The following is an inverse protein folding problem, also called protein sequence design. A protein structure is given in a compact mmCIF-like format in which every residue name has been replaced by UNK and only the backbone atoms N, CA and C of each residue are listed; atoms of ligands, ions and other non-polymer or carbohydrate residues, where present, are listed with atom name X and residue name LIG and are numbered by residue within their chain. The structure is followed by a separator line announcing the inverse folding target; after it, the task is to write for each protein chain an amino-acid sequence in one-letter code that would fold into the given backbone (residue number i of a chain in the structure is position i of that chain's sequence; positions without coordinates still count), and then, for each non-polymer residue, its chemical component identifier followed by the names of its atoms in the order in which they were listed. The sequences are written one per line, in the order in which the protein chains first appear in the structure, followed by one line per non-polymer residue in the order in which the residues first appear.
data_IF_292036825144
#
_entry.id   IF_292036825144
#
_cell.length_a   1.000
_cell.length_b   1.000
_cell.length_c   1.000
_cell.angle_alpha   90.00
_cell.angle_beta   90.00
_cell.angle_gamma   90.00
#
_symmetry.space_group_name_H-M   'P 1'
#
loop_
_entity.id
_entity.type
_entity.pdbx_description
1 polymer ?
#
# COMPACT_ATOMS: atom_id res chain seq x y z
N UNK A 1 -19.29 -32.09 -28.44
CA UNK A 1 -18.30 -32.35 -29.42
C UNK A 1 -17.07 -31.57 -29.64
N UNK A 2 -16.06 -31.62 -29.40
CA UNK A 2 -15.05 -32.03 -28.78
C UNK A 2 -13.96 -31.12 -28.59
N UNK A 3 -13.78 -30.86 -27.70
CA UNK A 3 -11.84 -30.32 -27.52
C UNK A 3 -11.28 -30.98 -26.50
N UNK A 4 -10.34 -31.65 -26.97
CA UNK A 4 -9.18 -33.05 -26.18
C UNK A 4 -9.05 -32.39 -24.49
N UNK A 5 -9.16 -33.27 -24.24
CA UNK A 5 -8.79 -33.55 -22.75
C UNK A 5 -7.51 -33.93 -22.68
N UNK A 6 -6.40 -33.23 -22.54
CA UNK A 6 -5.09 -33.58 -22.66
C UNK A 6 -4.25 -32.97 -21.70
N UNK A 7 -4.85 -32.14 -20.75
CA UNK A 7 -3.97 -30.83 -19.89
C UNK A 7 -4.35 -31.26 -18.54
N UNK A 8 -4.90 -32.48 -18.14
CA UNK A 8 -4.53 -32.81 -16.60
C UNK A 8 -4.49 -34.18 -16.48
N UNK A 9 -2.95 -34.76 -16.68
CA UNK A 9 -2.44 -35.72 -16.03
C UNK A 9 -0.75 -35.83 -17.10
N UNK A 10 -0.02 -35.10 -15.94
CA UNK A 10 1.05 -35.37 -15.62
C UNK A 10 1.65 -34.27 -14.39
N UNK A 11 0.93 -34.78 -13.19
CA UNK A 11 1.89 -34.10 -12.23
C UNK A 11 2.27 -35.70 -10.65
N UNK A 12 3.16 -36.28 -11.28
CA UNK A 12 4.11 -37.05 -10.35
C UNK A 12 5.36 -37.39 -10.93
N UNK A 13 6.78 -37.06 -10.73
CA UNK A 13 7.61 -37.47 -10.15
C UNK A 13 8.61 -36.52 -10.24
N UNK A 14 9.16 -36.19 -9.54
CA UNK A 14 10.65 -35.67 -9.29
C UNK A 14 11.61 -35.46 -9.94
N UNK A 15 12.79 -34.49 -9.58
CA UNK A 15 12.79 -33.15 -9.97
C UNK A 15 12.82 -32.59 -11.03
N UNK A 16 12.51 -30.81 -10.82
CA UNK A 16 11.94 -29.71 -11.62
C UNK A 16 13.29 -29.52 -12.33
N UNK A 17 12.96 -30.01 -13.48
CA UNK A 17 13.54 -29.53 -14.86
C UNK A 17 12.81 -28.70 -14.94
N UNK A 18 13.37 -27.41 -15.20
CA UNK A 18 12.63 -26.39 -16.18
C UNK A 18 12.72 -26.91 -17.86
N UNK A 19 11.65 -26.74 -18.56
CA UNK A 19 12.22 -27.12 -20.21
C UNK A 19 12.79 -26.19 -20.41
N UNK A 20 13.71 -26.31 -20.83
CA UNK A 20 14.82 -25.61 -21.96
C UNK A 20 14.15 -24.99 -22.85
N UNK A 21 13.87 -24.10 -23.45
CA UNK A 21 13.09 -23.85 -24.11
C UNK A 21 14.08 -23.01 -25.24
N UNK A 22 14.53 -23.73 -25.76
CA UNK A 22 15.37 -23.30 -27.22
C UNK A 22 14.50 -22.65 -27.84
N UNK A 23 14.30 -21.42 -27.76
CA UNK A 23 13.98 -20.35 -29.18
C UNK A 23 15.24 -19.56 -30.02
N UNK A 24 14.84 -19.82 -30.74
CA UNK A 24 16.18 -19.49 -32.09
C UNK A 24 16.66 -17.58 -32.02
N UNK A 25 16.13 -17.11 -30.95
CA UNK A 25 16.17 -15.51 -30.52
C UNK A 25 17.13 -15.29 -29.98
N UNK A 26 17.84 -14.31 -30.11
CA UNK A 26 18.89 -14.03 -29.68
C UNK A 26 19.29 -13.88 -28.23
N UNK A 27 17.62 -13.41 -28.14
CA UNK A 27 17.19 -12.89 -26.26
C UNK A 27 17.20 -14.04 -25.39
N UNK A 28 17.30 -14.85 -26.19
CA UNK A 28 16.72 -16.32 -25.81
C UNK A 28 17.83 -17.18 -24.93
N UNK A 29 18.96 -17.18 -25.67
CA UNK A 29 20.43 -17.72 -25.31
C UNK A 29 21.48 -16.75 -24.79
N UNK A 30 21.11 -16.63 -23.59
CA UNK A 30 22.32 -15.43 -23.10
C UNK A 30 23.84 -15.78 -22.83
N UNK A 31 24.60 -17.18 -22.85
CA UNK A 31 25.19 -17.78 -22.93
C UNK A 31 26.60 -17.05 -23.41
N UNK A 32 25.67 -16.16 -25.12
CA UNK A 32 27.00 -15.62 -25.71
C UNK A 32 26.39 -13.95 -25.58
N UNK A 33 26.04 -13.85 -25.46
CA UNK A 33 25.40 -12.22 -25.72
C UNK A 33 25.84 -11.10 -24.27
N UNK A 34 26.42 -10.34 -25.18
CA UNK A 34 26.99 -9.17 -23.97
C UNK A 34 25.73 -8.45 -23.21
N UNK A 35 26.01 -8.15 -21.89
CA UNK A 35 25.18 -6.70 -21.62
C UNK A 35 24.43 -5.78 -22.70
N UNK A 36 25.20 -5.34 -23.13
CA UNK A 36 24.87 -4.05 -24.30
C UNK A 36 24.01 -4.26 -25.04
N UNK A 37 24.23 -6.08 -25.46
CA UNK A 37 23.35 -5.83 -26.48
C UNK A 37 22.11 -6.76 -25.96
N UNK A 38 22.07 -7.36 -25.11
CA UNK A 38 21.02 -7.93 -24.50
C UNK A 38 19.92 -6.55 -24.06
N UNK A 39 20.25 -5.21 -23.42
CA UNK A 39 19.82 -4.82 -23.23
C UNK A 39 19.15 -3.79 -24.57
N UNK A 40 20.18 -3.69 -25.88
CA UNK A 40 19.80 -2.92 -27.01
C UNK A 40 18.54 -4.43 -27.33
N UNK A 41 18.66 -4.97 -27.16
CA UNK A 41 17.18 -6.43 -28.03
C UNK A 41 16.34 -6.00 -27.15
N UNK A 42 16.32 -5.48 -25.36
CA UNK A 42 15.26 -5.48 -24.61
C UNK A 42 14.60 -3.93 -25.09
N UNK A 43 15.17 -2.96 -25.40
CA UNK A 43 15.01 -1.72 -25.91
C UNK A 43 14.01 -2.25 -27.47
N UNK A 44 14.61 -3.00 -27.86
CA UNK A 44 14.27 -3.17 -29.70
C UNK A 44 13.04 -3.88 -29.73
N UNK A 45 12.60 -4.80 -28.67
CA UNK A 45 11.53 -5.66 -28.47
C UNK A 45 10.19 -4.36 -27.71
N UNK A 46 10.48 -3.77 -26.64
CA UNK A 46 9.66 -2.32 -26.15
C UNK A 46 9.16 -1.68 -27.06
N UNK A 47 10.09 -0.98 -27.97
CA UNK A 47 9.57 -0.36 -28.92
C UNK A 47 8.64 -0.93 -29.92
N UNK A 48 9.46 -1.99 -30.65
CA UNK A 48 8.78 -2.46 -31.38
C UNK A 48 7.15 -3.37 -31.51
N UNK A 49 7.30 -3.66 -29.83
CA UNK A 49 5.81 -4.18 -29.14
C UNK A 49 4.42 -3.75 -29.78
N UNK A 50 3.51 -4.28 -30.40
CA UNK A 50 2.12 -3.77 -30.22
C UNK A 50 1.36 -3.46 -29.03
N UNK A 51 1.75 -4.00 -28.52
CA UNK A 51 0.54 -4.14 -26.79
C UNK A 51 1.00 -2.83 -26.04
N UNK A 52 -0.14 -2.50 -24.87
CA UNK A 52 0.26 -1.14 -24.24
C UNK A 52 0.92 -0.70 -23.46
N UNK A 53 1.90 -0.22 -22.91
CA UNK A 53 2.83 -0.04 -22.22
C UNK A 53 3.19 -1.17 -21.17
N UNK A 54 2.16 -1.35 -20.07
CA UNK A 54 2.49 -2.11 -18.93
C UNK A 54 2.34 -3.59 -19.49
N UNK A 55 1.35 -3.84 -20.55
CA UNK A 55 1.31 -5.30 -20.94
C UNK A 55 2.90 -5.63 -21.54
N UNK A 56 3.45 -4.37 -22.57
CA UNK A 56 4.92 -4.85 -22.70
C UNK A 56 5.85 -5.18 -21.71
N UNK A 57 5.65 -4.39 -20.83
CA UNK A 57 6.93 -4.55 -19.69
C UNK A 57 6.54 -5.56 -18.68
N UNK A 58 5.11 -6.07 -18.62
CA UNK A 58 5.47 -7.48 -17.73
C UNK A 58 5.69 -9.07 -18.52
N UNK A 59 5.60 -8.71 -20.30
CA UNK A 59 5.88 -9.94 -20.77
C UNK A 59 7.61 -10.02 -20.97
N UNK A 60 8.19 -8.61 -20.67
CA UNK A 60 9.54 -8.23 -20.71
C UNK A 60 10.35 -9.22 -19.47
N UNK A 61 9.45 -8.16 -18.68
CA UNK A 61 10.19 -8.84 -17.31
C UNK A 61 9.83 -10.39 -16.72
N UNK A 62 8.77 -11.72 -17.40
CA UNK A 62 9.00 -12.50 -17.41
C UNK A 62 9.52 -12.99 -18.38
N UNK A 63 9.63 -12.76 -19.46
CA UNK A 63 11.06 -12.97 -20.31
C UNK A 63 12.21 -13.00 -19.76
N UNK A 64 12.73 -11.61 -19.32
CA UNK A 64 13.82 -11.53 -18.60
C UNK A 64 14.43 -12.72 -17.54
N UNK A 65 13.28 -12.82 -16.36
CA UNK A 65 13.15 -14.16 -16.01
C UNK A 65 13.85 -15.05 -16.40
N UNK A 66 13.06 -15.64 -17.57
CA UNK A 66 13.02 -16.89 -18.14
C UNK A 66 14.62 -16.99 -18.30
N UNK A 67 15.07 -15.85 -19.23
CA UNK A 67 16.36 -15.66 -19.54
C UNK A 67 17.80 -15.80 -18.20
N UNK A 68 17.56 -15.74 -17.15
CA UNK A 68 18.37 -15.71 -16.33
C UNK A 68 19.11 -17.34 -16.08
N UNK A 69 17.82 -18.20 -16.35
CA UNK A 69 17.59 -19.50 -16.08
C UNK A 69 18.82 -20.08 -17.37
N UNK A 70 18.88 -19.57 -18.48
CA UNK A 70 19.66 -20.05 -19.84
C UNK A 70 20.74 -20.18 -19.46
N UNK A 71 21.50 -19.73 -18.10
CA UNK A 71 23.29 -20.16 -17.90
C UNK A 71 23.59 -18.53 -18.25
N UNK A 72 23.26 -17.45 -18.81
CA UNK A 72 24.03 -16.28 -18.87
C UNK A 72 25.69 -16.58 -18.16
N UNK A 73 26.47 -16.40 -19.51
CA UNK A 73 27.75 -16.00 -18.71
C UNK A 73 28.31 -15.01 -18.05
N UNK A 74 29.25 -14.36 -17.25
CA UNK A 74 29.73 -15.54 -16.51
C UNK A 74 28.86 -15.72 -15.15
N UNK A 75 27.65 -16.02 -14.92
CA UNK A 75 26.96 -15.64 -14.06
C UNK A 75 25.97 -15.01 -14.39
N UNK A 76 24.27 -15.53 -14.10
CA UNK A 76 23.09 -14.40 -13.83
C UNK A 76 22.97 -13.39 -13.50
N UNK A 77 23.95 -13.25 -11.91
CA UNK A 77 23.79 -12.07 -10.97
C UNK A 77 24.91 -11.13 -11.17
N UNK A 78 25.95 -11.54 -12.00
CA UNK A 78 27.39 -11.01 -12.45
C UNK A 78 26.27 -10.15 -14.04
N UNK A 79 26.20 -11.09 -14.51
CA UNK A 79 25.33 -10.68 -15.91
C UNK A 79 24.34 -9.34 -15.68
N UNK A 80 23.41 -9.69 -14.73
CA UNK A 80 22.89 -8.75 -14.57
C UNK A 80 23.21 -7.34 -13.64
N UNK A 81 24.20 -7.19 -12.72
CA UNK A 81 25.49 -6.68 -12.38
C UNK A 81 25.79 -5.41 -13.20
N UNK A 82 26.19 -6.44 -14.54
CA UNK A 82 27.00 -5.45 -16.07
C UNK A 82 26.11 -4.83 -16.62
N UNK A 83 24.62 -5.34 -16.49
CA UNK A 83 23.21 -4.91 -17.15
C UNK A 83 23.13 -3.39 -16.70
N UNK A 84 23.10 -3.23 -15.59
CA UNK A 84 23.28 -2.32 -14.32
C UNK A 84 23.89 -1.19 -14.87
N UNK A 85 25.16 -1.58 -14.91
CA UNK A 85 26.82 -0.34 -15.18
C UNK A 85 26.35 0.39 -16.10
N UNK A 86 25.94 -0.25 -17.72
CA UNK A 86 25.77 0.11 -19.01
C UNK A 86 24.40 0.65 -19.28
N UNK A 87 23.49 0.10 -18.13
CA UNK A 87 22.12 1.05 -18.63
C UNK A 87 21.76 2.30 -18.75
N UNK A 88 22.88 2.83 -18.05
CA UNK A 88 22.72 4.84 -18.64
C UNK A 88 22.77 5.18 -19.58
N UNK A 89 23.62 4.35 -20.68
CA UNK A 89 23.67 4.53 -21.87
C UNK A 89 22.33 4.91 -22.90
N UNK A 90 21.32 4.05 -22.26
CA UNK A 90 20.06 3.76 -22.72
C UNK A 90 18.82 5.39 -22.39
N UNK A 91 19.33 6.10 -21.44
CA UNK A 91 19.08 7.32 -21.28
C UNK A 91 17.71 6.88 -20.85
N UNK A 92 16.54 7.63 -21.38
CA UNK A 92 15.27 7.40 -21.46
C UNK A 92 14.42 5.66 -20.99
N UNK A 93 15.34 5.07 -21.57
CA UNK A 93 14.74 4.01 -21.05
C UNK A 93 15.46 3.38 -19.87
N UNK A 94 16.42 4.07 -19.08
CA UNK A 94 17.47 3.48 -17.86
C UNK A 94 16.35 3.07 -16.65
N UNK A 95 15.52 3.83 -16.53
CA UNK A 95 14.95 3.64 -15.07
C UNK A 95 13.84 2.62 -15.10
N UNK A 96 13.03 2.45 -16.30
CA UNK A 96 12.10 1.16 -16.56
C UNK A 96 12.99 -0.04 -16.66
N UNK A 97 14.20 0.14 -17.47
CA UNK A 97 14.74 -1.32 -17.52
C UNK A 97 15.36 -1.49 -16.20
N UNK A 98 15.83 -0.94 -15.34
CA UNK A 98 16.78 -0.86 -13.64
C UNK A 98 15.79 -1.81 -13.11
N UNK A 99 14.46 -1.53 -12.69
CA UNK A 99 13.29 -2.04 -12.10
C UNK A 99 13.10 -2.84 -12.96
N UNK A 100 13.10 -3.22 -14.07
CA UNK A 100 12.70 -4.74 -15.38
C UNK A 100 13.43 -6.04 -14.42
N UNK A 101 14.85 -5.37 -14.64
CA UNK A 101 15.89 -6.68 -14.55
C UNK A 101 16.28 -7.07 -13.01
N UNK A 102 16.27 -5.98 -12.35
CA UNK A 102 16.26 -5.79 -11.04
C UNK A 102 15.42 -7.19 -10.14
N UNK A 103 13.77 -6.77 -10.83
CA UNK A 103 12.85 -7.65 -10.44
C UNK A 103 12.95 -9.16 -11.00
N UNK A 104 13.23 -8.98 -11.95
CA UNK A 104 13.66 -10.91 -12.46
C UNK A 104 14.65 -11.35 -11.99
N UNK A 105 15.72 -9.98 -11.78
CA UNK A 105 17.04 -11.13 -10.72
C UNK A 105 16.72 -11.60 -9.11
N UNK A 106 15.68 -10.90 -8.57
CA UNK A 106 15.18 -10.59 -7.44
C UNK A 106 14.27 -11.84 -7.32
N UNK A 107 13.38 -12.26 -8.53
CA UNK A 107 12.80 -13.75 -8.70
C UNK A 107 13.49 -14.41 -8.93
N UNK A 108 14.64 -14.77 -9.44
CA UNK A 108 15.28 -15.73 -9.62
C UNK A 108 16.41 -16.12 -8.37
N UNK A 109 16.62 -15.10 -7.96
CA UNK A 109 17.83 -15.45 -6.23
C UNK A 109 16.76 -15.86 -5.30
N UNK A 110 15.20 -15.46 -5.66
CA UNK A 110 14.11 -15.90 -4.25
C UNK A 110 14.33 -17.91 -4.88
N UNK A 111 14.49 -18.08 -5.64
CA UNK A 111 14.51 -19.74 -6.24
C UNK A 111 16.02 -20.70 -5.61
N UNK A 112 16.66 -20.38 -5.13
CA UNK A 112 17.73 -20.37 -4.75
C UNK A 112 18.88 -20.81 -5.59
N UNK A 113 18.50 -20.64 -7.21
CA UNK A 113 19.10 -20.91 -8.37
C UNK A 113 20.00 -19.28 -8.53
N UNK A 114 21.72 -19.46 -8.25
CA UNK A 114 22.34 -18.01 -8.77
C UNK A 114 23.60 -17.64 -7.53
N UNK A 115 23.61 -18.69 -6.81
CA UNK A 115 24.38 -18.44 -5.86
C UNK A 115 25.90 -18.25 -6.23
N UNK A 116 26.09 -19.00 -7.78
CA UNK A 116 27.77 -18.85 -8.41
C UNK A 116 28.01 -17.50 -8.44
N UNK A 117 29.08 -17.21 -7.87
CA UNK A 117 29.55 -15.66 -8.56
C UNK A 117 29.15 -14.36 -7.65
N UNK A 118 28.01 -14.75 -7.02
CA UNK A 118 27.31 -13.71 -6.25
C UNK A 118 28.64 -12.53 -5.49
N UNK A 119 29.28 -13.25 -4.88
CA UNK A 119 30.71 -12.25 -4.66
C UNK A 119 30.75 -11.29 -5.28
N UNK A 120 31.45 -11.53 -6.60
CA UNK A 120 31.63 -10.65 -7.89
C UNK A 120 30.77 -9.90 -8.04
N UNK A 121 29.58 -10.38 -8.09
CA UNK A 121 28.45 -9.66 -8.60
C UNK A 121 28.20 -8.43 -7.46
N UNK A 122 28.34 -9.21 -5.78
CA UNK A 122 28.44 -8.02 -4.94
C UNK A 122 29.25 -6.86 -5.16
N UNK A 123 30.15 -7.02 -5.67
CA UNK A 123 31.45 -6.13 -5.49
C UNK A 123 31.47 -5.28 -6.93
N UNK A 124 30.76 -5.91 -8.09
CA UNK A 124 30.48 -4.96 -8.95
C UNK A 124 28.84 -3.75 -8.79
N UNK A 125 27.79 -4.13 -7.78
CA UNK A 125 27.31 -3.16 -7.27
C UNK A 125 27.62 -2.47 -6.56
N UNK A 126 28.43 -3.03 -5.50
CA UNK A 126 29.22 -1.72 -4.54
C UNK A 126 29.99 -1.00 -5.47
N UNK A 127 30.73 -0.81 -6.60
CA UNK A 127 31.66 -0.45 -7.85
C UNK A 127 30.52 0.54 -8.25
N UNK A 128 29.18 -0.30 -8.44
CA UNK A 128 28.30 1.21 -9.03
C UNK A 128 27.73 2.14 -8.60
N UNK A 129 27.42 1.26 -7.57
CA UNK A 129 27.01 2.37 -6.14
C UNK A 129 28.31 3.67 -6.21
N UNK A 130 29.59 3.24 -6.21
CA UNK A 130 30.76 4.25 -5.55
C UNK A 130 30.61 4.80 -7.20
N UNK A 131 30.58 4.70 -8.40
CA UNK A 131 30.51 5.42 -9.42
C UNK A 131 29.01 6.56 -9.38
N UNK A 132 28.10 6.19 -8.54
CA UNK A 132 27.09 6.94 -8.54
C UNK A 132 27.42 8.36 -7.43
N UNK A 133 28.03 7.72 -6.41
CA UNK A 133 28.18 8.82 -5.15
C UNK A 133 28.98 9.58 -5.57
N UNK A 134 30.24 9.32 -6.65
CA UNK A 134 31.52 10.34 -6.99
C UNK A 134 31.08 11.25 -7.97
N UNK A 135 29.71 10.53 -8.77
CA UNK A 135 29.09 11.55 -9.93
C UNK A 135 29.65 10.80 -11.15
N UNK A 136 30.23 9.84 -11.45
CA UNK A 136 30.69 9.49 -12.80
C UNK A 136 29.54 8.72 -13.56
N UNK A 137 28.58 8.32 -12.44
CA UNK A 137 27.56 7.45 -13.14
C UNK A 137 26.38 8.35 -12.85
N UNK A 138 24.94 8.15 -13.37
CA UNK A 138 23.53 8.80 -13.44
C UNK A 138 22.73 7.70 -13.47
N UNK A 139 22.77 7.44 -12.19
CA UNK A 139 21.49 6.19 -11.86
C UNK A 139 20.19 6.85 -11.35
N UNK A 140 19.14 6.63 -11.41
CA UNK A 140 17.64 7.07 -9.84
C UNK A 140 18.12 7.29 -8.83
N UNK A 141 18.14 7.73 -7.83
CA UNK A 141 18.79 7.23 -6.71
C UNK A 141 17.43 5.94 -5.78
N UNK A 142 16.54 5.48 -6.24
CA UNK A 142 15.54 4.82 -5.97
C UNK A 142 15.69 3.12 -6.64
N UNK A 143 16.46 3.26 -7.84
CA UNK A 143 17.75 2.30 -8.48
C UNK A 143 18.58 2.01 -7.68
N UNK A 144 19.23 2.80 -7.39
CA UNK A 144 20.28 2.77 -6.68
C UNK A 144 20.26 2.17 -5.31
N UNK A 145 19.29 2.18 -4.21
CA UNK A 145 18.28 1.48 -3.26
C UNK A 145 18.20 0.01 -3.36
N UNK A 146 17.30 -0.04 -4.25
CA UNK A 146 17.11 -1.47 -5.28
C UNK A 146 18.24 -1.94 -5.16
N UNK A 147 19.46 -1.62 -6.09
CA UNK A 147 20.24 -2.36 -6.55
C UNK A 147 21.38 -3.04 -4.73
N UNK A 148 21.36 -2.07 -4.37
CA UNK A 148 21.89 -2.54 -2.93
C UNK A 148 21.28 -3.35 -2.25
N UNK A 149 19.93 -3.21 -2.41
CA UNK A 149 18.97 -4.64 -1.76
C UNK A 149 19.06 -6.12 -2.30
N UNK A 150 19.16 -5.95 -3.63
CA UNK A 150 18.70 -7.49 -4.58
C UNK A 150 20.45 -8.24 -4.36
N UNK A 151 21.26 -7.21 -4.43
CA UNK A 151 22.67 -7.51 -4.48
C UNK A 151 22.91 -7.95 -2.79
N UNK A 152 22.49 -7.58 -2.27
CA UNK A 152 22.27 -7.55 -0.38
C UNK A 152 23.97 -6.88 -0.42
N UNK A 153 24.15 -5.77 -0.89
CA UNK A 153 25.79 -4.89 -0.71
C UNK A 153 25.46 -4.28 0.89
N UNK A 154 26.85 -4.67 1.44
CA UNK A 154 26.66 -4.09 2.87
C UNK A 154 27.92 -3.00 2.91
N UNK A 155 28.59 -2.65 3.44
CA UNK A 155 29.86 -1.41 4.32
C UNK A 155 30.96 -2.43 3.88
N UNK A 156 31.47 -4.20 3.83
CA UNK A 156 32.71 -4.27 4.01
C UNK A 156 32.75 -4.94 2.38
N UNK A 157 31.38 -4.92 1.37
CA UNK A 157 31.60 -4.76 -0.21
C UNK A 157 32.00 -3.28 -0.82
N UNK A 158 31.55 -2.29 -0.12
CA UNK A 158 31.66 -1.07 -0.70
C UNK A 158 33.37 -0.80 -0.18
N UNK A 159 33.46 -1.03 1.03
CA UNK A 159 35.12 -0.91 1.27
C UNK A 159 36.27 -1.91 0.40
N UNK A 160 35.92 -3.06 0.18
CA UNK A 160 36.64 -3.67 -0.93
C UNK A 160 36.47 -3.09 -2.53
N UNK A 161 35.39 -2.77 -2.61
CA UNK A 161 35.28 -2.22 -4.31
C UNK A 161 36.17 -0.38 -4.04
N UNK A 162 36.70 -0.12 -3.17
CA UNK A 162 37.37 1.13 -2.70
C UNK A 162 39.02 0.88 -3.11
N UNK A 163 39.16 -0.05 -2.89
CA UNK A 163 40.74 -0.18 -2.85
C UNK A 163 41.14 -1.66 -3.85
N UNK A 164 40.12 -2.03 -4.24
CA UNK A 164 40.74 -3.58 -5.08
C UNK A 164 41.40 -4.28 -4.41
N UNK A 165 41.43 -4.63 -3.33
CA UNK A 165 42.40 -5.63 -2.67
C UNK A 165 41.60 -6.93 -1.86
N UNK A 166 41.86 -8.15 -1.84
CA UNK A 166 41.55 -9.06 -1.33
C UNK A 166 41.67 -9.17 0.45
N UNK A 167 42.50 -8.50 1.06
CA UNK A 167 43.09 -8.50 2.07
C UNK A 167 41.97 -8.32 3.31
N UNK A 168 42.00 -9.25 4.66
CA UNK A 168 41.05 -9.49 5.37
C UNK A 168 41.80 -8.89 6.43
N UNK A 169 41.60 -6.91 6.38
CA UNK A 169 42.32 -6.46 7.95
C UNK A 169 41.61 -5.08 7.46
N UNK A 170 39.94 -5.01 7.17
CA UNK A 170 39.85 -3.27 6.85
C UNK A 170 38.29 -2.72 7.95
N UNK A 171 38.80 -1.83 8.69
CA UNK A 171 37.82 -1.21 9.44
C UNK A 171 36.94 -0.76 8.92
N UNK A 172 35.80 -1.34 8.12
CA UNK A 172 33.89 -0.29 7.46
C UNK A 172 33.99 0.91 8.11
N UNK A 173 34.96 1.86 9.06
CA UNK A 173 34.65 3.17 9.24
C UNK A 173 35.15 3.95 7.94
N UNK A 174 35.98 3.67 6.54
CA UNK A 174 35.94 4.56 5.84
C UNK A 174 35.08 4.50 4.76
N UNK A 175 34.23 3.48 4.13
CA UNK A 175 33.11 2.89 3.43
C UNK A 175 32.01 3.34 4.83
N UNK A 176 31.40 3.70 5.88
CA UNK A 176 30.36 3.74 6.21
C UNK A 176 30.45 5.88 6.11
N UNK A 177 31.83 6.38 6.38
CA UNK A 177 32.03 7.82 6.14
C UNK A 177 31.68 8.42 5.00
N UNK A 178 31.99 7.37 3.75
CA UNK A 178 31.71 7.46 2.46
C UNK A 178 30.23 7.58 2.14
N UNK A 179 29.49 6.77 2.80
CA UNK A 179 27.81 6.69 2.98
C UNK A 179 27.50 7.19 3.55
N UNK A 180 27.91 7.86 4.93
CA UNK A 180 27.26 8.85 5.70
C UNK A 180 27.61 10.70 4.97
N UNK A 181 28.55 10.96 3.95
CA UNK A 181 28.59 11.72 3.15
C UNK A 181 27.33 12.27 2.55
N UNK A 182 27.52 10.73 1.93
CA UNK A 182 26.73 10.90 0.29
C UNK A 182 24.79 10.52 1.11
N UNK A 183 25.03 10.48 2.06
CA UNK A 183 23.59 10.47 2.35
C UNK A 183 23.04 12.06 2.92
N UNK A 184 24.16 12.67 3.50
CA UNK A 184 24.11 14.16 3.84
C UNK A 184 23.89 14.83 2.75
N UNK A 185 24.40 14.40 1.94
CA UNK A 185 23.97 15.39 0.12
C UNK A 185 22.66 14.85 0.16
N UNK A 186 22.11 13.85 0.50
CA UNK A 186 20.63 13.43 -0.43
C UNK A 186 19.71 14.22 1.11
N UNK A 187 20.09 14.56 2.18
CA UNK A 187 18.97 15.18 3.24
C UNK A 187 19.66 17.07 2.74
N UNK A 188 20.33 16.97 2.05
CA UNK A 188 20.65 18.78 1.68
C UNK A 188 19.85 18.87 0.36
N UNK A 189 19.47 17.51 -0.84
CA UNK A 189 18.59 17.57 -1.62
C UNK A 189 17.20 17.21 -1.42
N UNK A 190 17.22 17.26 -0.19
CA UNK A 190 15.29 17.27 0.45
C UNK A 190 15.06 15.51 0.00
N UNK A 191 16.23 14.40 -0.47
CA UNK A 191 15.65 13.01 -0.68
C UNK A 191 15.80 12.11 0.55
N UNK A 192 14.95 12.25 1.74
CA UNK A 192 14.68 11.72 2.76
C UNK A 192 14.41 10.47 3.05
N UNK A 193 13.40 10.25 1.67
CA UNK A 193 12.78 8.32 1.66
C UNK A 193 14.27 7.77 1.11
N UNK A 194 14.92 8.48 0.33
CA UNK A 194 16.01 7.48 -0.39
C UNK A 194 17.54 7.48 0.81
N UNK A 195 17.69 8.74 1.63
CA UNK A 195 18.69 8.44 2.74
C UNK A 195 18.19 7.84 4.07
N UNK A 196 16.67 7.53 4.47
CA UNK A 196 16.30 6.82 4.92
C UNK A 196 16.72 4.94 4.86
N UNK A 197 15.96 4.77 3.43
CA UNK A 197 16.06 3.43 2.80
C UNK A 197 17.67 3.04 2.94
N UNK A 198 18.58 4.00 2.71
CA UNK A 198 20.26 4.08 2.91
C UNK A 198 20.81 4.08 4.39
N UNK A 199 20.54 4.57 5.48
CA UNK A 199 20.44 4.18 6.36
C UNK A 199 20.02 3.14 7.12
N UNK A 200 19.09 2.50 6.79
CA UNK A 200 18.24 1.15 7.02
C UNK A 200 19.08 0.09 6.54
N UNK A 201 19.55 0.20 5.23
CA UNK A 201 20.37 -0.81 4.63
C UNK A 201 21.71 -1.13 5.25
N UNK A 202 22.37 0.32 5.47
CA UNK A 202 23.35 0.07 6.43
C UNK A 202 23.48 0.04 7.74
N UNK A 203 22.50 -0.52 8.30
CA UNK A 203 22.39 -0.17 9.59
C UNK A 203 23.41 1.10 10.66
N UNK A 204 22.88 2.07 10.00
CA UNK A 204 23.41 3.49 10.71
C UNK A 204 22.17 4.15 11.52
N UNK A 205 22.55 4.43 13.01
CA UNK A 205 22.02 4.90 13.41
C UNK A 205 22.13 6.59 14.43
N UNK A 206 23.14 7.22 14.02
CA UNK A 206 23.73 8.33 14.14
C UNK A 206 22.70 9.52 14.67
N UNK A 207 21.80 9.62 13.62
CA UNK A 207 21.13 10.79 13.16
C UNK A 207 19.68 10.90 14.02
N UNK A 208 19.52 9.93 14.66
CA UNK A 208 18.05 9.74 16.23
C UNK A 208 17.15 11.32 15.77
N UNK A 209 17.03 11.68 16.90
CA UNK A 209 15.66 12.60 16.97
C UNK A 209 15.77 13.86 15.92
N UNK A 210 17.08 14.28 15.91
CA UNK A 210 17.30 16.16 15.42
C UNK A 210 16.90 15.55 13.83
N UNK A 211 17.19 14.19 12.92
CA UNK A 211 17.22 13.79 11.82
C UNK A 211 14.75 13.80 11.19
N UNK A 212 14.67 13.24 12.99
CA UNK A 212 13.19 13.31 12.56
C UNK A 212 12.95 14.40 12.69
N UNK A 213 12.71 15.82 13.18
CA UNK A 213 12.42 16.71 13.07
C UNK A 213 12.80 17.44 12.23
N UNK A 214 13.76 17.30 11.35
CA UNK A 214 14.32 18.00 10.17
C UNK A 214 13.08 17.45 8.81
N UNK A 215 13.11 16.59 8.72
CA UNK A 215 11.89 15.63 8.20
C UNK A 215 10.12 15.68 8.37
N UNK A 216 10.19 16.37 9.60
CA UNK A 216 8.65 16.76 9.84
C UNK A 216 8.58 18.45 9.98
N UNK A 217 9.54 18.73 9.69
CA UNK A 217 9.39 20.33 9.06
C UNK A 217 9.32 20.34 7.41
N UNK A 218 10.25 19.28 6.72
CA UNK A 218 10.02 19.32 5.26
C UNK A 218 8.74 18.67 5.17
N UNK A 219 7.87 18.31 5.93
CA UNK A 219 6.33 17.50 5.60
C UNK A 219 6.67 16.23 5.05
N UNK A 220 7.74 15.63 5.25
CA UNK A 220 8.07 14.13 4.86
C UNK A 220 7.95 13.08 5.94
N UNK A 221 6.56 13.03 6.00
CA UNK A 221 5.66 11.82 6.49
C UNK A 221 6.40 10.76 6.65
N UNK A 222 6.20 10.08 5.30
CA UNK A 222 6.61 8.57 4.90
C UNK A 222 7.72 8.15 5.27
N UNK A 223 8.97 9.14 5.59
CA UNK A 223 10.53 9.02 5.79
C UNK A 223 10.52 9.24 6.71
N UNK A 224 9.91 9.82 8.13
CA UNK A 224 10.05 9.95 9.37
C UNK A 224 9.08 9.04 9.65
N UNK A 225 8.61 8.36 9.54
CA UNK A 225 7.46 6.94 9.71
C UNK A 225 8.36 5.59 9.61
N UNK A 226 9.29 5.75 8.39
CA UNK A 226 10.04 4.71 8.14
C UNK A 226 11.26 4.69 8.96
N UNK A 227 11.68 5.80 9.06
CA UNK A 227 12.50 5.92 10.11
C UNK A 227 13.06 5.83 11.82
N UNK A 228 11.75 5.99 12.51
CA UNK A 228 11.10 6.07 13.21
C UNK A 228 10.49 4.55 13.68
N UNK A 229 10.02 3.51 12.53
CA UNK A 229 10.21 2.58 12.84
C UNK A 229 11.39 1.60 12.72
N UNK A 230 12.35 1.95 11.88
CA UNK A 230 14.05 1.52 12.01
C UNK A 230 14.26 1.84 13.61
N UNK A 231 14.42 3.07 13.91
CA UNK A 231 14.90 3.21 14.97
C UNK A 231 13.98 2.46 16.61
N UNK A 232 12.77 2.77 16.33
CA UNK A 232 12.64 1.69 17.14
C UNK A 232 11.59 2.62 18.09
N UNK A 233 10.95 1.64 19.06
CA UNK A 233 9.56 2.44 20.09
C UNK A 233 9.90 3.81 20.30
N UNK A 234 11.23 3.59 20.90
CA UNK A 234 11.63 5.45 21.57
C UNK A 234 11.20 6.63 20.49
N UNK A 235 11.82 6.40 19.11
CA UNK A 235 11.69 7.21 18.29
C UNK A 235 9.84 7.84 17.59
N UNK A 236 9.48 6.24 17.90
CA UNK A 236 8.30 6.09 17.36
C UNK A 236 7.38 7.01 18.27
N UNK A 237 7.60 6.95 19.76
CA UNK A 237 6.97 7.37 20.61
C UNK A 237 6.89 9.33 20.39
N UNK A 238 8.43 9.81 20.11
CA UNK A 238 8.67 11.10 19.62
C UNK A 238 8.11 11.24 18.59
N UNK A 239 7.84 10.83 17.45
CA UNK A 239 7.31 10.69 16.71
C UNK A 239 5.54 11.09 16.57
N UNK A 240 4.88 9.69 17.64
CA UNK A 240 3.68 10.28 17.69
C UNK A 240 3.26 11.53 18.61
N UNK A 241 3.87 12.26 19.86
CA UNK A 241 4.07 13.33 20.03
C UNK A 241 4.25 14.67 19.10
N UNK A 242 5.10 14.24 18.38
CA UNK A 242 5.28 15.20 17.01
C UNK A 242 3.81 15.69 16.34
N UNK A 243 3.27 14.67 16.27
CA UNK A 243 2.11 14.45 15.07
C UNK A 243 0.87 14.76 16.45
N UNK A 244 0.62 14.59 17.19
CA UNK A 244 -0.27 15.42 17.83
C UNK A 244 -0.28 17.05 18.33
N UNK A 245 1.45 17.10 18.71
CA UNK A 245 1.33 18.67 18.52
C UNK A 245 1.33 19.59 17.28
N UNK A 246 1.08 18.99 16.36
CA UNK A 246 0.92 19.41 14.89
C UNK A 246 -0.41 19.19 14.58
N UNK A 247 -1.14 18.77 15.16
CA UNK A 247 -2.57 18.32 15.07
C UNK A 247 -3.08 17.31 13.82
N UNK A 248 -1.79 16.28 14.01
CA UNK A 248 -2.00 15.69 12.56
C UNK A 248 -2.54 14.21 13.19
N UNK A 249 -3.70 14.44 13.41
CA UNK A 249 -3.87 13.01 14.63
C UNK A 249 -4.33 11.90 14.18
N UNK A 250 -4.67 12.13 13.03
CA UNK A 250 -4.73 10.74 11.68
C UNK A 250 -3.86 10.09 11.51
N UNK A 251 -2.29 10.93 11.31
CA UNK A 251 -1.20 9.99 11.33
C UNK A 251 -0.54 9.87 12.44
N UNK A 252 -0.79 10.19 13.40
CA UNK A 252 -1.23 9.61 15.30
C UNK A 252 -1.40 8.16 15.07
N UNK A 253 -2.74 7.91 15.00
CA UNK A 253 -2.92 7.11 15.38
C UNK A 253 -3.02 5.56 14.55
N UNK A 254 -2.79 6.46 12.92
CA UNK A 254 -1.96 5.33 11.91
C UNK A 254 -0.81 4.83 12.58
N UNK A 255 -0.16 5.12 12.90
CA UNK A 255 1.40 5.21 13.80
C UNK A 255 1.04 4.57 14.69
N UNK A 256 0.32 4.45 15.32
CA UNK A 256 -0.06 3.55 17.24
C UNK A 256 -0.26 2.11 16.34
N UNK A 257 -1.69 2.22 15.77
CA UNK A 257 -1.90 1.23 15.24
C UNK A 257 -1.47 0.16 14.63
N UNK A 258 -0.62 0.56 13.53
CA UNK A 258 0.64 -0.44 12.91
C UNK A 258 2.08 -0.54 13.38
N UNK A 259 2.08 -0.13 14.87
CA UNK A 259 3.65 -0.25 15.49
C UNK A 259 2.73 -0.76 17.19
N UNK A 260 1.83 -1.45 17.14
CA UNK A 260 1.34 -1.82 18.41
C UNK A 260 1.66 -1.07 19.67
N UNK A 261 1.36 0.55 19.51
CA UNK A 261 1.49 1.20 20.55
C UNK A 261 0.65 1.85 21.47
N UNK A 262 -0.65 0.89 21.13
CA UNK A 262 -2.30 1.33 22.25
C UNK A 262 -1.92 1.75 23.45
N UNK A 263 -0.98 0.90 24.03
CA UNK A 263 -0.97 1.00 25.86
C UNK A 263 0.05 2.09 26.28
N UNK A 264 1.12 2.25 25.26
CA UNK A 264 1.75 3.69 25.29
C UNK A 264 1.04 4.95 25.28
N UNK A 265 -0.12 5.08 24.42
CA UNK A 265 -1.04 6.07 23.82
C UNK A 265 -2.40 5.85 23.84
N UNK A 266 -3.37 4.95 25.20
CA UNK A 266 -4.71 4.82 25.45
C UNK A 266 -5.50 5.84 25.20
N UNK A 267 -4.62 6.88 25.06
CA UNK A 267 -5.82 8.27 25.18
C UNK A 267 -6.14 9.17 23.88
N UNK A 268 -4.78 9.12 23.41
CA UNK A 268 -5.06 9.31 22.09
C UNK A 268 -5.75 8.73 20.71
N UNK A 269 -5.26 7.52 20.85
CA UNK A 269 -5.89 5.80 20.33
C UNK A 269 -7.62 6.41 20.42
N UNK A 270 -8.07 6.27 21.67
CA UNK A 270 -9.43 6.57 21.88
C UNK A 270 -9.72 7.96 21.59
N UNK A 271 -9.25 9.22 21.85
CA UNK A 271 -9.92 10.53 21.59
C UNK A 271 -9.93 10.48 20.15
N UNK A 272 -9.20 9.82 19.07
CA UNK A 272 -9.73 9.90 17.40
C UNK A 272 -10.58 8.87 17.12
N UNK A 273 -10.63 7.87 17.84
CA UNK A 273 -12.12 7.09 17.56
C UNK A 273 -13.00 7.59 17.82
N UNK A 274 -13.27 8.61 19.30
CA UNK A 274 -14.26 9.14 18.99
C UNK A 274 -14.83 10.39 18.48
N UNK A 275 -13.94 11.30 18.09
CA UNK A 275 -13.44 12.40 17.42
C UNK A 275 -14.06 11.84 14.93
N UNK A 276 -14.09 10.46 15.34
CA UNK A 276 -14.61 9.92 13.56
C UNK A 276 -16.07 9.45 14.05
N UNK A 277 -16.17 8.93 15.52
CA UNK A 277 -17.35 8.39 15.13
C UNK A 277 -18.59 9.76 15.45
N UNK A 278 -18.43 10.85 16.41
CA UNK A 278 -18.75 12.01 16.17
C UNK A 278 -19.33 12.98 15.02
N UNK A 279 -17.80 12.75 13.90
CA UNK A 279 -18.26 13.02 12.78
C UNK A 279 -19.30 12.34 11.65
N UNK A 280 -19.39 11.19 11.81
CA UNK A 280 -20.33 10.19 11.38
C UNK A 280 -22.06 9.82 12.31
N UNK A 281 -21.58 10.33 13.23
CA UNK A 281 -23.14 10.99 14.12
C UNK A 281 -23.92 11.79 13.51
N UNK A 282 -22.69 13.18 13.64
CA UNK A 282 -23.25 14.49 12.93
C UNK A 282 -24.01 13.94 11.79
N UNK A 283 -23.30 13.39 10.90
CA UNK A 283 -23.57 13.30 9.46
C UNK A 283 -25.13 12.14 9.09
N UNK A 284 -25.67 11.42 10.50
CA UNK A 284 -26.81 10.93 10.17
C UNK A 284 -26.45 9.70 9.83
N UNK A 285 -25.04 8.90 9.68
CA UNK A 285 -24.55 8.00 9.44
C UNK A 285 -24.49 6.73 10.55
N UNK A 286 -25.49 6.96 10.90
CA UNK A 286 -25.24 5.81 12.33
C UNK A 286 -24.97 4.33 12.39
N UNK A 287 -25.49 3.35 11.44
CA UNK A 287 -25.09 2.24 11.10
C UNK A 287 -23.73 2.04 11.27
N UNK A 288 -23.30 3.21 9.70
CA UNK A 288 -21.77 3.38 9.35
C UNK A 288 -20.87 3.20 10.81
N UNK A 289 -21.15 4.25 11.71
CA UNK A 289 -20.74 4.41 13.70
C UNK A 289 -20.88 3.37 13.77
N UNK A 290 -22.00 2.56 14.33
CA UNK A 290 -22.01 1.39 15.07
C UNK A 290 -21.17 0.02 14.48
N UNK A 291 -20.82 -0.24 12.81
CA UNK A 291 -20.25 -1.34 12.39
C UNK A 291 -18.21 -0.54 12.41
N UNK A 292 -17.97 0.71 12.86
CA UNK A 292 -16.88 1.25 13.50
C UNK A 292 -16.63 0.68 14.61
N UNK A 293 -17.16 0.95 15.69
CA UNK A 293 -17.51 0.49 17.22
C UNK A 293 -16.39 -1.07 17.43
N UNK A 294 -16.39 -1.93 16.54
CA UNK A 294 -16.09 -3.09 16.61
C UNK A 294 -16.19 -3.59 17.87
N UNK A 295 -17.27 -3.65 18.66
CA UNK A 295 -17.80 -3.87 20.02
C UNK A 295 -17.08 -3.70 20.96
N UNK A 296 -16.20 -2.31 20.81
CA UNK A 296 -15.77 -1.54 22.02
C UNK A 296 -17.04 -0.73 22.99
N UNK A 297 -16.96 -1.31 24.04
CA UNK A 297 -18.56 -0.93 25.18
C UNK A 297 -17.91 0.57 25.19
N UNK A 298 -16.88 1.28 25.45
CA UNK A 298 -17.10 2.57 25.96
C UNK A 298 -17.51 3.52 24.62
N UNK A 299 -16.71 2.90 22.99
CA UNK A 299 -17.40 3.97 22.33
C UNK A 299 -18.55 3.52 21.72
N UNK A 300 -19.51 2.41 22.23
CA UNK A 300 -20.64 1.91 21.92
C UNK A 300 -21.61 2.91 23.16
N UNK A 301 -21.15 2.93 24.22
CA UNK A 301 -22.03 3.93 25.28
C UNK A 301 -21.73 5.69 24.61
N UNK A 302 -20.93 5.82 24.18
CA UNK A 302 -20.10 7.26 23.56
C UNK A 302 -21.29 7.46 22.01
N UNK A 303 -21.42 6.31 21.70
CA UNK A 303 -22.55 6.51 20.30
C UNK A 303 -24.02 6.99 20.55
N UNK A 304 -24.37 6.19 21.75
CA UNK A 304 -25.42 6.20 22.60
C UNK A 304 -26.19 7.29 23.06
N UNK A 305 -24.69 8.23 23.45
CA UNK A 305 -24.56 9.49 24.17
C UNK A 305 -24.67 10.61 23.05
N UNK A 306 -24.21 10.40 22.19
CA UNK A 306 -24.36 10.78 20.54
C UNK A 306 -25.30 11.02 20.08
N UNK A 307 -26.17 9.84 20.08
CA UNK A 307 -27.62 10.06 19.70
C UNK A 307 -28.71 10.14 20.72
N UNK A 308 -28.08 10.42 21.95
CA UNK A 308 -29.39 11.19 22.83
C UNK A 308 -29.32 12.68 23.10
N UNK A 309 -28.04 13.20 22.52
CA UNK A 309 -27.74 14.25 22.43
C UNK A 309 -28.22 15.13 21.05
N UNK A 310 -28.48 14.38 19.98
CA UNK A 310 -28.83 14.49 18.90
C UNK A 310 -30.70 14.29 18.61
N UNK A 311 -31.20 13.90 19.57
CA UNK A 311 -32.27 13.70 19.89
C UNK A 311 -33.14 12.51 19.50
N UNK A 312 -32.55 11.79 18.85
CA UNK A 312 -32.21 10.24 18.16
C UNK A 312 -32.92 9.20 19.36
N UNK A 313 -34.37 9.51 20.13
CA UNK A 313 -34.48 8.49 20.97
C UNK A 313 -34.53 6.76 20.60
N UNK A 314 -35.10 6.91 19.03
CA UNK A 314 -35.71 5.57 18.73
C UNK A 314 -34.03 4.52 18.37
N UNK A 315 -32.66 5.92 17.67
CA UNK A 315 -31.81 4.60 17.44
C UNK A 315 -31.10 4.48 18.98
N UNK A 316 -31.17 5.46 20.31
CA UNK A 316 -31.12 5.02 21.52
C UNK A 316 -31.51 3.51 21.98
N UNK A 317 -33.03 3.88 22.04
CA UNK A 317 -33.53 2.60 22.17
C UNK A 317 -32.90 1.31 21.52
N UNK A 318 -33.03 1.06 20.19
CA UNK A 318 -32.76 0.52 19.22
C UNK A 318 -30.96 0.28 19.66
N UNK A 319 -29.88 0.70 19.93
CA UNK A 319 -28.62 0.49 20.49
C UNK A 319 -28.31 0.14 21.74
N UNK A 320 -29.23 0.27 22.72
CA UNK A 320 -29.57 -0.13 23.93
C UNK A 320 -30.12 -1.68 24.05
N UNK A 321 -31.04 -2.08 23.10
CA UNK A 321 -31.40 -2.99 23.20
C UNK A 321 -30.37 -4.21 22.51
N UNK A 322 -30.06 -3.67 21.48
CA UNK A 322 -28.92 -4.61 20.94
C UNK A 322 -27.84 -5.33 21.64
N UNK A 323 -27.59 -4.06 22.60
CA UNK A 323 -26.16 -4.18 23.44
C UNK A 323 -26.77 -4.87 24.65
N UNK A 324 -27.70 -4.46 25.03
CA UNK A 324 -27.75 -4.69 26.44
C UNK A 324 -27.18 -3.74 27.61
N UNK A 325 -27.14 -2.36 26.66
CA UNK A 325 -26.85 -1.42 27.49
C UNK A 325 -27.54 -0.91 28.82
N UNK A 326 -27.10 -0.80 29.92
CA UNK A 326 -28.08 -0.25 30.97
C UNK A 326 -27.76 1.53 31.85
N UNK A 327 -28.61 2.02 31.90
CA UNK A 327 -28.70 3.44 32.37
C UNK A 327 -28.65 4.52 31.41
N UNK A 328 -29.61 4.37 30.06
CA UNK A 328 -29.33 5.64 29.06
C UNK A 328 -31.04 5.48 29.57
N UNK A 329 -31.74 4.65 29.90
CA UNK A 329 -33.23 4.63 29.43
C UNK A 329 -33.64 5.31 31.06
N UNK A 330 -33.60 7.20 31.45
CA UNK A 330 -34.81 7.86 31.64
C UNK A 330 -35.04 8.38 30.99
N UNK A 331 -35.42 8.81 29.45
CA UNK A 331 -35.65 9.39 28.81
C UNK A 331 -37.78 9.00 28.33
N UNK A 332 -37.80 7.83 29.13
CA UNK A 332 -39.06 7.73 29.41
C UNK A 332 -40.27 7.95 30.40
N UNK A 333 -39.60 8.76 31.12
CA UNK A 333 -40.62 9.53 31.84
C UNK A 333 -40.59 11.00 31.22
N UNK A 334 -40.22 11.46 30.19
CA UNK A 334 -40.74 12.95 29.21
C UNK A 334 -41.99 12.77 28.35
N UNK A 335 -41.57 11.20 27.73
CA UNK A 335 -42.88 10.52 26.68
C UNK A 335 -43.91 10.26 26.87
N UNK A 336 -44.01 10.18 28.45
CA UNK A 336 -45.50 9.96 29.14
C UNK A 336 -46.91 10.74 28.57
N UNK A 337 -46.61 12.07 28.02
CA UNK A 337 -47.55 13.05 27.35
C UNK A 337 -48.23 12.75 26.20
N UNK A 338 -47.25 11.97 24.81
CA UNK A 338 -47.84 11.98 23.79
C UNK A 338 -48.61 11.12 24.11
N UNK A 339 -49.35 10.97 22.96
CA UNK A 339 -51.01 9.83 23.10
C UNK A 339 -50.11 8.85 21.99
N UNK A 340 -49.74 7.63 22.05
CA UNK A 340 -49.55 6.65 21.37
C UNK A 340 -51.21 6.33 20.87
N UNK A 341 -50.76 6.28 19.82
CA UNK A 341 -51.74 5.26 18.74
C UNK A 341 -52.65 6.04 18.26
N UNK A 342 -52.00 6.70 17.14
CA UNK A 342 -52.41 7.31 15.62
C UNK A 342 -51.19 7.28 14.68
N UNK A 343 -51.22 6.07 13.79
CA UNK A 343 -50.63 6.00 12.65
C UNK A 343 -50.91 7.50 11.98
N UNK A 344 -50.63 8.28 11.55
CA UNK A 344 -50.66 9.31 10.66
C UNK A 344 -51.25 8.28 9.31
N UNK A 345 -52.79 8.44 9.15
CA UNK A 345 -53.40 7.94 8.05
C UNK A 345 -53.02 9.38 6.79
N UNK A 346 -52.48 8.62 5.62
CA UNK A 346 -52.82 9.14 4.68
C UNK A 346 -53.86 10.14 4.16
N UNK A 347 -54.91 9.48 4.32
CA UNK A 347 -55.91 10.58 3.93
C UNK A 347 -56.43 11.72 4.32
N UNK A 348 -55.60 11.71 6.07
CA UNK A 348 -55.94 13.02 6.60
C UNK A 348 -54.63 14.00 5.94
N UNK A 349 -53.48 13.55 5.62
CA UNK A 349 -52.66 14.02 4.44
C UNK A 349 -53.46 15.07 3.30
N UNK A 350 -54.41 14.52 2.66
CA UNK A 350 -54.41 15.52 1.54
C UNK A 350 -53.85 15.69 0.29
N UNK A 351 -52.31 15.77 0.31
CA UNK A 351 -51.30 15.85 -0.26
C UNK A 351 -51.68 15.59 -1.83
N UNK A 352 -52.14 16.51 -2.68
CA UNK A 352 -52.68 16.36 -4.26
C UNK A 352 -50.98 15.88 -5.29
N UNK A 353 -49.99 15.75 -4.62
CA UNK A 353 -48.54 15.54 -5.32
C UNK A 353 -48.39 14.94 -4.66
N UNK A 354 -49.15 13.50 -3.77
CA UNK A 354 -48.55 12.41 -3.72
C UNK A 354 -49.31 11.07 -4.96
N UNK A 355 -48.73 10.52 -5.65
CA UNK A 355 -49.64 9.54 -6.86
C UNK A 355 -49.25 7.96 -5.91
N UNK A 356 -50.61 7.62 -5.95
CA UNK A 356 -50.40 6.29 -5.14
C UNK A 356 -50.31 5.12 -6.68
N UNK A 357 -49.59 4.13 -6.28
CA UNK A 357 -49.07 3.14 -7.82
C UNK A 357 -49.59 2.04 -7.44
N UNK A 358 -50.48 1.42 -6.30
CA UNK A 358 -51.11 0.17 -6.59
C UNK A 358 -51.66 -0.69 -7.23
N UNK A 359 -52.56 0.21 -8.26
CA UNK A 359 -52.91 -0.30 -9.35
C UNK A 359 -52.10 0.18 -10.41
N UNK A 360 -53.30 -0.75 -11.74
CA UNK A 360 -52.81 -0.63 -13.47
C UNK A 360 -52.77 1.24 -13.76
N UNK A 361 -54.00 1.80 -13.10
CA UNK A 361 -54.50 2.98 -13.61
C UNK A 361 -52.94 4.16 -13.38
N UNK A 362 -52.85 3.53 -11.82
CA UNK A 362 -52.31 4.89 -10.88
C UNK A 362 -50.96 4.43 -11.69
N UNK A 363 -50.28 3.20 -12.03
CA UNK A 363 -49.02 3.00 -12.61
C UNK A 363 -49.33 3.43 -13.83
N UNK A 364 -50.05 3.86 -15.02
CA UNK A 364 -50.51 4.21 -16.10
C UNK A 364 -49.60 6.13 -15.96
N UNK A 365 -50.53 6.87 -15.16
CA UNK A 365 -50.83 7.98 -14.79
C UNK A 365 -49.35 8.28 -14.20
N UNK A 366 -48.88 7.55 -12.91
CA UNK A 366 -47.28 7.74 -12.90
C UNK A 366 -46.56 7.94 -14.28
N UNK A 367 -46.68 6.52 -14.81
CA UNK A 367 -46.00 6.40 -15.98
C UNK A 367 -45.99 8.31 -17.10
N UNK A 368 -46.85 8.39 -17.14
CA UNK A 368 -47.19 9.46 -17.95
C UNK A 368 -46.51 11.09 -17.60
N UNK A 369 -46.72 10.82 -16.34
CA UNK A 369 -46.08 11.98 -15.31
C UNK A 369 -44.72 12.15 -15.65
N UNK A 370 -44.00 10.56 -15.68
CA UNK A 370 -42.44 10.68 -15.22
C UNK A 370 -42.25 10.84 -17.03
N UNK A 371 -42.12 10.76 -17.79
CA UNK A 371 -42.35 10.83 -19.34
C UNK A 371 -42.25 12.20 -19.94
N UNK A 372 -42.90 13.33 -19.54
CA UNK A 372 -43.24 14.51 -19.35
C UNK A 372 -42.32 15.37 -18.47
N UNK A 373 -41.25 14.59 -17.80
CA UNK A 373 -40.56 15.45 -16.79
C UNK A 373 -38.95 14.95 -17.58
N UNK A 374 -37.89 16.08 -17.53
CA UNK A 374 -36.94 16.56 -18.00
C UNK A 374 -35.86 16.05 -17.17
N UNK A 375 -36.34 15.79 -15.58
CA UNK A 375 -35.42 15.32 -14.64
C UNK A 375 -35.79 14.54 -13.32
N UNK A 376 -35.51 13.16 -13.31
CA UNK A 376 -36.09 12.37 -12.30
C UNK A 376 -35.32 12.15 -10.73
N UNK A 377 -35.47 12.26 -9.68
CA UNK A 377 -34.76 12.45 -8.83
C UNK A 377 -35.32 11.37 -8.07
N UNK A 378 -34.78 10.24 -7.60
CA UNK A 378 -34.67 8.73 -7.05
C UNK A 378 -34.55 9.18 -6.12
N UNK A 379 -34.99 9.37 -4.93
CA UNK A 379 -34.22 8.73 -3.19
C UNK A 379 -34.54 7.23 -2.71
N UNK A 380 -33.80 6.64 -2.38
CA UNK A 380 -33.89 5.13 -2.14
C UNK A 380 -33.33 4.82 -1.15
N UNK A 381 -33.83 5.01 -0.09
CA UNK A 381 -33.83 3.98 1.50
C UNK A 381 -34.11 2.84 1.56
N UNK A 382 -33.34 1.81 0.91
CA UNK A 382 -33.89 0.68 0.95
C UNK A 382 -32.66 -0.35 1.42
N UNK A 383 -32.76 -0.99 2.22
CA UNK A 383 -31.64 -1.80 2.51
C UNK A 383 -32.19 -3.94 2.23
N UNK A 384 -31.72 -4.35 1.29
CA UNK A 384 -31.30 -5.70 1.00
C UNK A 384 -31.60 -6.49 2.56
N UNK A 385 -32.95 -7.67 2.78
CA UNK A 385 -32.60 -8.38 3.47
C UNK A 385 -32.23 -9.88 2.93
N UNK A 386 -30.97 -10.43 3.30
CA UNK A 386 -30.31 -11.28 2.59
C UNK A 386 -30.48 -12.44 3.20
N UNK A 387 -31.29 -12.27 4.23
CA UNK A 387 -31.59 -13.64 5.19
C UNK A 387 -32.81 -13.49 5.38
N UNK A 388 -33.35 -15.39 5.33
CA UNK A 388 -34.06 -15.85 5.25
C UNK A 388 -34.82 -15.98 6.87
N UNK A 389 -35.92 -15.12 6.74
CA UNK A 389 -36.17 -15.37 8.73
C UNK A 389 -36.08 -14.24 9.26
N UNK A 390 -35.00 -13.09 8.79
CA UNK A 390 -35.20 -12.02 9.67
C UNK A 390 -36.37 -10.84 9.46
N UNK A 391 -36.29 -10.03 10.60
CA UNK A 391 -37.33 -9.08 10.97
C UNK A 391 -37.43 -7.90 9.34
N UNK A 392 -38.79 -7.63 8.89
CA UNK A 392 -38.80 -6.81 7.83
C UNK A 392 -38.31 -5.23 8.51
N UNK A 393 -36.83 -5.05 7.68
CA UNK A 393 -36.66 -3.34 8.18
C UNK A 393 -38.06 -2.39 7.43
N UNK A 394 -37.84 -1.54 8.71
CA UNK A 394 -38.78 -0.25 8.68
C UNK A 394 -38.47 0.43 8.14
N UNK A 395 -38.67 0.96 6.78
CA UNK A 395 -38.60 2.20 6.73
C UNK A 395 -39.23 3.60 6.90
N UNK A 396 -38.58 4.48 7.65
CA UNK A 396 -38.38 5.95 8.49
C UNK A 396 -38.46 6.63 6.93
N UNK A 397 -39.52 7.50 7.09
CA UNK A 397 -39.49 8.66 5.77
C UNK A 397 -38.92 9.51 6.92
N UNK A 398 -38.13 10.26 6.99
CA UNK A 398 -37.53 11.92 7.31
C UNK A 398 -38.48 12.94 6.90
#
# INVERSE_FOLDING_TARGET
MGVNEKLLHLHNQNKVQHPLAVSRHALCDLSNVSPVVFLYLLKECYVYGTCKATAKFRILQQQAYGFLYNDPQPGAAIFVAQCLYVLPIFESYCEGFSHLIISALRRFLKVGNGMEGISKAKLLAAKLFLAVVDGSMHHEERVLVKILEVFDVNLSNIEKAMYDTDEKGYTCQMAKVLVEQYISRLVESQSYMTAVSLLEHFSIRESGESFLLKMLESKEYRAAEKWATFMGKPLLCTLVQEYVDRELQKNAFDVIRQNNLREEFPEIYHQYKESKLKKLAEKGCWDVAEARVNEDRQLLEYLVYLAMEAGYTEKVEELSERYSLEGFIEVKELDASFPKDRYLQLDELSIKEVVWVDEANGLLDATCHIEECQVVGVDCEWKPNYEKGSSSNKVMFG
#
